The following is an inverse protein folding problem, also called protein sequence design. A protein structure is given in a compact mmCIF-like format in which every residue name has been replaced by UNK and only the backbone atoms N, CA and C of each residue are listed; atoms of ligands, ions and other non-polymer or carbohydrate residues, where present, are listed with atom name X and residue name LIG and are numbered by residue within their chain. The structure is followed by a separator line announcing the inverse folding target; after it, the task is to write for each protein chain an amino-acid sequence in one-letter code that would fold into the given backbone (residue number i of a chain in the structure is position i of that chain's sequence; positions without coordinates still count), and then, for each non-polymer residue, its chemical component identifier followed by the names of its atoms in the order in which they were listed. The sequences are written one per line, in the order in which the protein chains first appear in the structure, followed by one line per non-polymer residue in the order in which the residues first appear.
data_IF_750666279059
#
_entry.id   IF_750666279059
#
_cell.length_a   1.000
_cell.length_b   1.000
_cell.length_c   1.000
_cell.angle_alpha   90.00
_cell.angle_beta   90.00
_cell.angle_gamma   90.00
#
_symmetry.space_group_name_H-M   'P 1'
#
loop_
_entity.id
_entity.type
_entity.pdbx_description
1 polymer ?
#
# COMPACT_ATOMS: atom_id res chain seq x y z
N UNK A 1 29.24 -66.92 25.54
CA UNK A 1 28.30 -66.01 25.46
C UNK A 1 29.05 -64.26 25.32
N UNK A 2 29.26 -63.93 23.79
CA UNK A 2 29.85 -62.64 23.21
C UNK A 2 28.62 -61.73 23.26
N UNK A 3 29.21 -60.68 24.23
CA UNK A 3 28.55 -59.26 24.75
C UNK A 3 28.72 -58.66 23.04
N UNK A 4 27.94 -57.76 22.51
CA UNK A 4 28.86 -56.96 21.45
C UNK A 4 27.88 -55.76 21.53
N UNK A 5 28.57 -54.79 22.13
CA UNK A 5 27.99 -53.30 22.62
C UNK A 5 27.96 -52.03 21.13
N UNK A 6 26.87 -52.41 20.78
CA UNK A 6 26.20 -50.98 20.10
C UNK A 6 26.17 -49.42 20.68
N UNK A 7 27.13 -49.14 20.67
CA UNK A 7 27.50 -47.58 20.73
C UNK A 7 26.53 -46.78 20.08
N UNK A 8 25.19 -46.53 20.20
CA UNK A 8 24.55 -45.28 19.77
C UNK A 8 24.66 -43.66 19.70
N UNK A 9 25.76 -43.46 19.01
CA UNK A 9 25.74 -42.03 19.15
C UNK A 9 24.73 -40.90 18.38
N UNK A 10 24.24 -40.59 19.81
CA UNK A 10 23.22 -39.66 19.51
C UNK A 10 23.80 -38.16 19.37
N UNK A 11 23.47 -37.77 17.73
CA UNK A 11 23.77 -36.55 17.41
C UNK A 11 22.76 -35.50 17.77
N UNK A 12 22.80 -34.91 18.54
CA UNK A 12 22.01 -33.26 18.98
C UNK A 12 22.47 -32.27 18.07
N UNK A 13 21.07 -32.36 17.37
CA UNK A 13 21.27 -31.01 16.42
C UNK A 13 20.85 -29.99 17.41
N UNK A 14 21.87 -29.22 17.50
CA UNK A 14 21.12 -27.68 18.22
C UNK A 14 20.99 -26.88 17.11
N UNK A 15 19.90 -26.83 16.75
CA UNK A 15 19.11 -25.85 15.61
C UNK A 15 18.94 -24.78 16.79
N UNK A 16 20.03 -23.59 15.94
CA UNK A 16 20.01 -22.34 16.37
C UNK A 16 18.82 -21.57 15.49
N UNK A 17 17.64 -21.38 16.27
CA UNK A 17 16.41 -20.29 15.68
C UNK A 17 17.85 -18.77 15.87
N UNK A 18 17.52 -18.33 15.23
CA UNK A 18 18.18 -16.46 15.07
C UNK A 18 16.55 -16.35 15.64
N UNK A 19 16.17 -15.88 17.15
CA UNK A 19 15.33 -14.84 17.28
C UNK A 19 15.68 -13.24 16.76
N UNK A 20 14.89 -13.50 15.42
CA UNK A 20 15.39 -11.91 15.22
C UNK A 20 14.35 -10.97 16.09
N UNK A 21 14.78 -9.68 17.04
CA UNK A 21 14.46 -9.24 18.03
C UNK A 21 13.78 -7.91 17.17
N UNK A 22 12.94 -8.42 16.14
CA UNK A 22 12.47 -7.00 15.61
C UNK A 22 10.76 -6.67 16.08
N UNK A 23 11.13 -5.69 17.20
CA UNK A 23 10.09 -5.41 17.32
C UNK A 23 9.31 -4.26 16.32
N UNK A 24 7.97 -4.42 15.79
CA UNK A 24 7.47 -3.29 14.73
C UNK A 24 6.74 -2.72 16.02
N UNK A 25 7.24 -0.88 15.68
CA UNK A 25 5.93 -0.30 15.70
C UNK A 25 4.73 0.49 14.86
N UNK A 26 3.38 0.55 15.77
CA UNK A 26 2.39 0.95 14.96
C UNK A 26 1.97 2.67 15.64
N UNK A 27 2.45 3.91 14.63
CA UNK A 27 2.18 5.19 14.70
C UNK A 27 1.66 5.73 13.88
N UNK A 28 0.70 5.91 13.94
CA UNK A 28 -0.18 6.31 11.92
C UNK A 28 -1.02 7.93 13.32
N UNK A 29 -1.08 9.16 12.86
CA UNK A 29 -1.51 9.97 12.77
C UNK A 29 -3.03 9.89 13.17
N UNK A 30 -3.63 10.54 13.76
CA UNK A 30 -5.01 10.12 14.34
C UNK A 30 -6.20 10.41 13.28
N UNK A 31 -6.00 11.31 12.45
CA UNK A 31 -6.55 12.11 10.75
C UNK A 31 -6.42 10.73 10.28
N UNK A 32 -5.58 10.23 10.04
CA UNK A 32 -4.63 9.24 8.77
C UNK A 32 -5.85 7.75 9.20
N UNK A 33 -5.82 7.64 10.56
CA UNK A 33 -6.52 6.52 10.83
C UNK A 33 -7.54 6.06 10.18
N UNK A 34 -8.18 6.76 9.72
CA UNK A 34 -9.56 6.19 8.92
C UNK A 34 -9.24 5.85 8.06
N UNK A 35 -8.46 6.26 6.75
CA UNK A 35 -8.02 5.91 5.42
C UNK A 35 -7.13 4.19 5.79
N UNK A 36 -6.30 4.17 7.08
CA UNK A 36 -5.81 2.75 7.10
C UNK A 36 -6.69 1.53 7.24
N UNK A 37 -8.19 2.03 8.16
CA UNK A 37 -9.14 1.57 8.68
C UNK A 37 -9.92 0.78 7.09
N UNK A 38 -9.88 2.25 6.06
CA UNK A 38 -10.49 1.70 5.07
C UNK A 38 -9.96 0.48 4.16
N UNK A 39 -8.65 1.17 4.10
CA UNK A 39 -7.45 0.34 3.14
C UNK A 39 -7.94 -1.30 3.85
N UNK A 40 -7.77 -1.71 4.97
CA UNK A 40 -8.05 -2.72 5.82
C UNK A 40 -8.98 -3.31 5.67
N UNK A 41 -10.05 -2.90 5.53
CA UNK A 41 -11.85 -3.58 5.00
C UNK A 41 -11.59 -3.37 3.75
N UNK A 42 -11.17 -2.64 2.68
CA UNK A 42 -11.40 -3.17 1.18
C UNK A 42 -10.48 -4.07 0.32
N UNK A 43 -9.34 -4.33 1.72
CA UNK A 43 -8.59 -5.72 1.45
C UNK A 43 -8.93 -7.12 1.48
N UNK A 44 -9.89 -6.74 2.88
CA UNK A 44 -10.74 -7.93 3.29
C UNK A 44 -11.85 -8.23 2.26
N UNK A 45 -12.72 -7.59 1.79
CA UNK A 45 -13.56 -7.50 0.73
C UNK A 45 -13.00 -8.42 -0.46
N UNK A 46 -11.69 -7.96 -0.54
CA UNK A 46 -11.02 -9.17 -2.10
C UNK A 46 -10.35 -10.34 -1.37
N UNK A 47 -10.37 -10.72 -0.22
CA UNK A 47 -9.57 -11.79 0.42
C UNK A 47 -8.53 -11.58 0.89
N UNK A 48 -8.08 -10.14 1.00
CA UNK A 48 -7.06 -9.94 1.65
C UNK A 48 -7.42 -10.11 3.20
N UNK A 49 -6.43 -10.52 4.01
CA UNK A 49 -6.54 -10.46 5.46
C UNK A 49 -4.79 -9.68 6.04
N UNK A 50 -5.05 -8.06 5.91
CA UNK A 50 -3.87 -7.97 6.23
C UNK A 50 -4.26 -7.56 8.23
N UNK A 51 -2.95 -7.29 8.81
CA UNK A 51 -3.01 -6.80 10.19
C UNK A 51 -1.91 -6.15 9.68
N UNK A 52 -1.66 -4.82 10.53
CA UNK A 52 -0.84 -3.94 9.80
C UNK A 52 -0.10 -3.30 11.31
N UNK A 53 0.72 -3.84 11.78
CA UNK A 53 1.38 -3.49 13.16
C UNK A 53 2.78 -3.12 12.97
N UNK A 54 3.29 -2.93 12.11
CA UNK A 54 4.67 -2.50 11.67
C UNK A 54 4.45 -0.77 10.38
N UNK A 55 3.55 -0.28 10.95
CA UNK A 55 3.50 1.11 10.32
C UNK A 55 3.90 2.45 10.82
N UNK A 56 4.01 2.69 10.72
CA UNK A 56 4.79 4.85 10.95
C UNK A 56 4.53 4.70 9.41
N UNK A 57 3.61 6.37 9.96
CA UNK A 57 3.16 7.35 9.14
C UNK A 57 4.17 8.88 9.68
N UNK A 58 4.80 9.47 9.20
CA UNK A 58 5.52 10.49 9.53
C UNK A 58 5.35 12.11 8.60
N UNK A 59 5.37 13.05 8.80
CA UNK A 59 5.92 14.36 8.53
C UNK A 59 7.10 14.63 8.15
N UNK A 60 7.37 14.29 7.29
CA UNK A 60 9.07 14.93 6.97
C UNK A 60 9.64 16.18 6.06
N UNK A 61 10.28 17.37 6.32
CA UNK A 61 10.21 18.52 5.52
C UNK A 61 11.64 18.13 4.38
N UNK A 62 12.57 17.08 4.82
CA UNK A 62 13.74 16.73 4.14
C UNK A 62 13.13 16.04 3.11
N UNK A 63 11.68 15.47 2.64
CA UNK A 63 11.74 14.88 1.60
C UNK A 63 11.47 15.82 0.10
N UNK A 64 12.39 15.78 -0.55
CA UNK A 64 12.27 16.81 -1.56
C UNK A 64 10.85 16.87 -2.64
N UNK A 65 10.74 17.98 -2.62
CA UNK A 65 9.87 18.43 -4.28
C UNK A 65 10.33 17.81 -5.34
N UNK A 66 9.42 17.16 -5.90
CA UNK A 66 8.06 17.31 -5.94
C UNK A 66 6.94 16.43 -5.29
N UNK A 67 8.15 15.80 -4.60
CA UNK A 67 6.61 14.45 -4.20
C UNK A 67 5.93 14.65 -3.02
N UNK A 68 4.84 13.79 -2.85
CA UNK A 68 3.84 14.21 -1.45
C UNK A 68 3.83 13.14 -0.56
N UNK A 69 4.97 12.06 -1.03
CA UNK A 69 4.92 11.39 0.36
C UNK A 69 5.72 9.84 -0.52
N UNK A 70 6.23 8.75 0.16
CA UNK A 70 6.80 7.59 -0.39
C UNK A 70 6.92 6.31 1.02
N UNK A 71 6.55 5.56 0.60
CA UNK A 71 6.66 4.10 1.52
C UNK A 71 8.15 4.08 1.28
N UNK A 72 9.15 3.24 2.77
CA UNK A 72 10.11 3.12 2.48
C UNK A 72 10.91 1.63 1.82
N UNK A 73 9.73 0.89 1.41
CA UNK A 73 10.09 -0.31 1.33
C UNK A 73 8.95 -0.97 0.51
N UNK A 74 9.05 -2.23 -0.82
CA UNK A 74 8.33 -2.60 -1.44
C UNK A 74 8.06 -4.11 -1.17
N UNK A 75 9.39 -4.77 0.11
CA UNK A 75 9.57 -5.98 0.55
C UNK A 75 8.07 -6.48 1.31
N UNK A 76 7.87 -7.55 0.54
CA UNK A 76 6.77 -8.42 1.48
C UNK A 76 7.24 -8.75 2.33
N UNK A 77 6.45 -9.65 3.19
CA UNK A 77 6.59 -10.55 4.28
C UNK A 77 7.95 -10.53 5.41
N UNK A 78 8.49 -9.44 4.88
CA UNK A 78 9.97 -8.81 5.91
C UNK A 78 9.81 -8.50 7.28
N UNK A 79 10.60 -8.78 8.28
CA UNK A 79 10.31 -8.46 9.83
C UNK A 79 10.70 -6.59 9.71
N UNK A 80 10.97 -6.00 8.67
CA UNK A 80 11.11 -4.26 8.84
C UNK A 80 9.88 -3.40 9.15
N UNK A 81 10.40 -2.50 9.70
CA UNK A 81 9.29 -1.26 9.97
C UNK A 81 8.97 -0.56 8.71
N UNK A 82 8.02 -0.90 8.20
CA UNK A 82 7.35 0.20 7.19
C UNK A 82 7.06 1.77 7.36
N UNK A 83 7.32 2.61 6.33
CA UNK A 83 7.39 4.06 7.17
C UNK A 83 7.19 4.77 5.89
N UNK A 84 5.71 5.48 5.82
CA UNK A 84 5.50 6.45 5.01
C UNK A 84 5.90 7.78 5.03
N UNK A 85 6.17 8.42 4.61
CA UNK A 85 7.00 9.83 4.55
C UNK A 85 6.27 10.50 4.20
N UNK A 86 5.54 11.76 4.50
CA UNK A 86 4.71 12.53 3.82
C UNK A 86 5.27 14.13 3.70
N UNK A 87 5.29 14.73 2.54
CA UNK A 87 5.79 15.94 2.05
C UNK A 87 5.10 16.85 2.91
N UNK A 88 5.22 18.13 4.20
CA UNK A 88 4.72 18.64 5.00
C UNK A 88 4.42 20.57 3.77
N UNK A 89 5.37 20.38 2.93
CA UNK A 89 5.80 21.75 1.70
C UNK A 89 5.09 21.76 0.85
N UNK A 90 4.44 20.86 0.73
CA UNK A 90 3.42 20.66 -0.91
C UNK A 90 1.85 20.38 -0.76
N UNK A 91 0.90 21.16 -1.00
CA UNK A 91 -0.60 20.69 -0.78
C UNK A 91 -0.41 19.82 -1.90
N UNK A 92 -0.82 18.31 -1.62
CA UNK A 92 -1.09 16.92 -2.23
C UNK A 92 -2.32 16.77 -2.49
N UNK A 93 -3.36 17.14 -1.71
CA UNK A 93 -4.92 16.68 -1.95
C UNK A 93 -5.80 17.75 -1.35
N UNK A 94 -6.75 17.99 -2.16
CA UNK A 94 -8.05 18.88 -1.81
C UNK A 94 -9.15 18.43 -1.48
N UNK A 95 -9.33 16.96 -1.47
CA UNK A 95 -10.23 16.19 -1.37
C UNK A 95 -10.32 14.95 -0.51
N UNK A 96 -10.54 14.59 0.12
CA UNK A 96 -10.81 13.12 0.95
C UNK A 96 -10.26 12.15 -0.33
N UNK A 97 -11.04 11.87 -1.35
CA UNK A 97 -10.60 10.49 -1.95
C UNK A 97 -9.24 10.68 -2.76
N UNK A 98 -9.06 12.51 -3.07
CA UNK A 98 -7.47 12.33 -3.36
C UNK A 98 -6.56 12.26 -2.17
N UNK A 99 -6.99 12.14 -0.83
CA UNK A 99 -5.95 11.48 0.44
C UNK A 99 -6.39 10.09 0.38
N UNK A 100 -6.88 9.65 -0.04
CA UNK A 100 -7.31 7.98 -0.15
C UNK A 100 -6.77 7.23 -1.21
N UNK A 101 -6.58 8.05 -1.99
CA UNK A 101 -6.02 7.46 -3.39
C UNK A 101 -4.54 7.94 -3.29
N UNK A 102 -3.97 8.69 -2.48
CA UNK A 102 -2.46 8.80 -2.01
C UNK A 102 -2.35 7.95 -0.81
N UNK A 103 -2.90 7.40 0.17
CA UNK A 103 -2.46 6.54 1.28
C UNK A 103 -2.91 5.22 1.09
N UNK A 104 -3.36 5.28 -0.22
CA UNK A 104 -3.61 3.23 -0.52
C UNK A 104 -2.24 2.97 -1.86
N UNK A 105 -1.84 4.05 -2.41
CA UNK A 105 -1.03 4.43 -3.39
C UNK A 105 0.17 3.43 -2.75
N UNK A 106 0.69 5.03 -1.38
CA UNK A 106 1.65 4.08 -0.52
C UNK A 106 1.65 3.13 0.28
N UNK A 107 0.38 2.61 0.69
CA UNK A 107 0.29 1.08 1.32
C UNK A 107 0.20 -0.25 0.51
N UNK A 108 0.08 0.19 -1.19
CA UNK A 108 0.36 -0.22 -2.07
C UNK A 108 1.83 -1.24 -2.08
N UNK A 109 2.33 0.36 -2.64
CA UNK A 109 4.17 -0.16 -1.91
C UNK A 109 4.00 -1.03 -0.75
N UNK A 110 3.93 -0.26 -0.13
CA UNK A 110 4.02 -1.30 1.80
C UNK A 110 3.56 -1.83 2.32
N UNK A 111 3.07 -2.72 1.47
CA UNK A 111 1.99 -4.11 1.75
C UNK A 111 1.43 -4.80 0.89
N UNK A 112 1.78 -4.50 -0.52
CA UNK A 112 0.98 -5.20 -1.79
C UNK A 112 2.56 -5.36 -2.56
N UNK A 113 3.22 -4.48 -2.07
CA UNK A 113 4.63 -4.52 -3.05
C UNK A 113 5.12 -4.03 -4.64
N UNK A 114 3.75 -3.47 -4.54
CA UNK A 114 3.07 -3.13 -5.42
C UNK A 114 4.36 -1.47 -6.05
N UNK A 115 4.52 -2.08 -7.51
CA UNK A 115 5.47 -0.55 -8.09
C UNK A 115 4.51 0.17 -8.79
N UNK A 116 5.60 1.41 -9.33
CA UNK A 116 4.26 2.06 -10.38
C UNK A 116 3.88 1.35 -11.52
N UNK A 117 2.65 1.34 -12.20
CA UNK A 117 2.67 1.67 -13.21
C UNK A 117 1.75 2.81 -13.92
N UNK A 118 2.35 2.94 -15.33
CA UNK A 118 1.98 4.76 -15.68
C UNK A 118 1.46 3.60 -16.90
N UNK A 119 1.04 2.65 -17.56
CA UNK A 119 0.03 2.16 -18.45
C UNK A 119 -1.10 2.67 -18.26
N UNK A 120 -2.11 2.97 -19.36
CA UNK A 120 -3.24 3.92 -19.90
C UNK A 120 -4.03 2.58 -20.20
N UNK A 121 -5.58 2.76 -19.80
CA UNK A 121 -6.51 2.36 -20.71
C UNK A 121 -6.32 3.12 -21.97
N UNK A 122 -7.23 2.41 -22.86
CA UNK A 122 -7.72 2.82 -24.16
C UNK A 122 -8.59 4.50 -24.48
N UNK A 123 -9.73 4.85 -23.27
CA UNK A 123 -9.84 5.51 -22.77
C UNK A 123 -8.28 7.31 -23.19
N UNK A 124 -7.32 6.71 -22.56
CA UNK A 124 -5.99 7.57 -22.19
C UNK A 124 -6.14 7.84 -20.46
N UNK A 125 -7.22 7.24 -19.57
CA UNK A 125 -7.30 7.25 -18.38
C UNK A 125 -6.03 6.50 -17.73
N UNK A 126 -5.37 6.60 -16.26
CA UNK A 126 -4.56 5.71 -15.67
C UNK A 126 -5.22 4.36 -15.91
N UNK A 127 -4.63 3.17 -15.97
CA UNK A 127 -4.72 1.96 -15.64
C UNK A 127 -4.95 1.39 -14.42
N UNK A 128 -3.78 2.29 -13.73
CA UNK A 128 -3.35 1.41 -12.15
C UNK A 128 -3.68 2.86 -11.22
N UNK A 129 -3.95 2.69 -9.79
CA UNK A 129 -3.71 3.74 -8.56
C UNK A 129 -2.25 4.04 -8.48
N UNK A 130 -1.77 3.05 -9.37
CA UNK A 130 -0.14 2.33 -8.71
C UNK A 130 0.76 4.17 -9.60
N UNK A 131 -0.53 4.56 -10.44
CA UNK A 131 0.59 5.83 -11.68
C UNK A 131 0.97 6.66 -10.73
N UNK A 132 1.93 7.27 -10.90
CA UNK A 132 2.92 8.13 -11.00
C UNK A 132 2.14 9.34 -10.88
N UNK A 133 2.00 10.98 -9.98
CA UNK A 133 2.11 12.42 -10.04
C UNK A 133 0.72 12.10 -10.19
N UNK A 134 -0.44 11.54 -10.38
CA UNK A 134 -1.97 11.39 -10.42
C UNK A 134 -2.78 10.88 -9.08
N UNK A 135 -2.79 11.78 -8.27
CA UNK A 135 -3.47 11.23 -7.10
C UNK A 135 -5.41 11.20 -7.67
N UNK A 136 -5.80 12.26 -8.59
CA UNK A 136 -6.89 12.88 -9.03
C UNK A 136 -7.84 11.59 -9.74
N UNK A 137 -6.87 10.47 -9.64
CA UNK A 137 -7.90 9.25 -10.51
C UNK A 137 -9.09 9.09 -10.36
N UNK A 138 -9.58 9.41 -8.81
CA UNK A 138 -11.19 8.95 -8.87
C UNK A 138 -11.80 10.36 -8.30
N UNK A 139 -10.71 11.56 -7.97
CA UNK A 139 -11.07 12.91 -7.22
C UNK A 139 -12.75 13.25 -7.88
N UNK A 140 -13.00 13.82 -6.79
CA UNK A 140 -14.61 14.50 -7.07
C UNK A 140 -14.49 15.82 -7.46
N UNK A 141 -15.41 16.47 -8.08
CA UNK A 141 -15.21 17.69 -8.84
C UNK A 141 -14.81 18.58 -7.89
N UNK A 142 -14.25 19.47 -7.88
CA UNK A 142 -13.71 20.62 -6.50
C UNK A 142 -14.39 21.92 -6.68
N UNK A 143 -14.65 22.28 -8.02
CA UNK A 143 -15.26 23.66 -8.57
C UNK A 143 -16.20 22.97 -10.11
N UNK A 144 -17.09 22.58 -9.87
CA UNK A 144 -17.96 22.42 -11.37
C UNK A 144 -18.99 23.87 -11.76
N UNK A 145 -18.36 23.90 -12.70
CA UNK A 145 -18.79 25.11 -13.30
C UNK A 145 -19.32 24.57 -14.74
N UNK A 146 -20.65 24.33 -14.80
CA UNK A 146 -21.75 23.61 -15.70
C UNK A 146 -22.03 22.29 -15.11
N UNK A 147 -21.89 21.24 -16.22
CA UNK A 147 -22.30 19.47 -16.02
C UNK A 147 -20.84 19.47 -15.05
N UNK A 148 -20.97 18.17 -14.83
CA UNK A 148 -20.34 17.44 -13.54
C UNK A 148 -19.12 16.86 -14.57
N UNK A 149 -18.86 17.25 -15.72
CA UNK A 149 -17.99 16.05 -16.47
C UNK A 149 -16.29 15.84 -15.51
N UNK A 150 -16.05 16.57 -14.88
CA UNK A 150 -15.29 16.47 -13.97
C UNK A 150 -15.17 15.52 -12.64
N UNK A 151 -16.20 15.09 -12.08
CA UNK A 151 -16.53 14.17 -11.19
C UNK A 151 -15.67 12.70 -11.75
N UNK A 152 -15.05 12.17 -10.77
CA UNK A 152 -14.12 11.19 -11.19
C UNK A 152 -14.14 9.62 -10.25
N UNK A 153 -15.17 10.01 -9.16
CA UNK A 153 -15.19 9.41 -8.01
C UNK A 153 -15.90 7.90 -8.22
N UNK A 154 -16.81 8.05 -9.56
CA UNK A 154 -17.32 6.56 -9.99
C UNK A 154 -16.14 5.87 -10.54
N UNK A 155 -15.05 5.99 -10.98
CA UNK A 155 -13.83 4.95 -10.97
C UNK A 155 -13.17 4.64 -9.86
N UNK A 156 -13.38 5.18 -8.67
CA UNK A 156 -12.59 4.22 -7.32
C UNK A 156 -13.17 2.50 -7.22
N UNK A 157 -14.09 1.97 -7.17
CA UNK A 157 -14.50 0.61 -7.39
C UNK A 157 -13.45 -0.24 -8.36
N UNK A 158 -13.16 0.34 -9.44
CA UNK A 158 -12.32 -0.15 -10.64
C UNK A 158 -10.49 -0.37 -10.04
N UNK A 159 -10.19 1.50 -9.29
CA UNK A 159 -8.89 1.35 -9.16
C UNK A 159 -8.62 0.86 -8.15
N UNK A 160 -9.42 0.47 -6.81
CA UNK A 160 -9.59 -0.69 -6.01
C UNK A 160 -9.35 -1.95 -5.58
N UNK A 161 -10.48 -2.06 -7.41
CA UNK A 161 -10.19 -3.54 -7.21
C UNK A 161 -8.95 -3.91 -8.05
N UNK A 162 -8.57 -3.13 -9.35
CA UNK A 162 -7.07 -3.03 -9.96
C UNK A 162 -5.51 -2.85 -8.69
N UNK A 163 -5.80 -2.01 -7.90
CA UNK A 163 -5.15 -2.20 -6.92
C UNK A 163 -4.58 -3.34 -6.03
N UNK A 164 -5.51 -4.64 -5.89
CA UNK A 164 -5.37 -6.04 -5.13
C UNK A 164 -5.48 -6.90 -6.55
N UNK A 165 -5.70 -6.78 -7.31
CA UNK A 165 -5.63 -7.33 -8.56
C UNK A 165 -5.39 -6.53 -10.09
N UNK A 166 -4.23 -6.77 -10.62
CA UNK A 166 -3.82 -6.14 -11.66
C UNK A 166 -4.05 -6.78 -12.76
N UNK A 167 -4.35 -7.65 -12.87
CA UNK A 167 -5.54 -8.44 -13.96
C UNK A 167 -6.95 -8.47 -14.33
N UNK A 168 -7.54 -6.87 -13.54
CA UNK A 168 -8.35 -6.46 -13.55
C UNK A 168 -8.99 -6.11 -14.85
N UNK A 169 -9.85 -6.50 -15.83
CA UNK A 169 -10.33 -6.09 -16.82
C UNK A 169 -10.70 -4.53 -16.96
N UNK A 170 -10.60 -4.40 -18.25
CA UNK A 170 -10.82 -2.56 -18.29
C UNK A 170 -12.18 -2.08 -18.55
N UNK A 171 -12.50 -1.48 -17.17
CA UNK A 171 -13.98 -1.08 -17.44
C UNK A 171 -14.56 -0.63 -18.27
N UNK A 172 -15.93 -0.52 -18.39
CA UNK A 172 -16.57 0.20 -19.95
C UNK A 172 -16.53 1.52 -19.63
N UNK A 173 -16.00 2.51 -18.97
CA UNK A 173 -15.77 3.89 -19.06
C UNK A 173 -14.19 4.23 -19.23
N UNK A 174 -13.78 2.79 -19.43
CA UNK A 174 -12.28 3.10 -19.97
C UNK A 174 -12.20 2.62 -21.19
N UNK A 175 -13.07 2.62 -22.11
CA UNK A 175 -12.75 1.87 -23.22
C UNK A 175 -13.19 3.18 -24.12
#
# INVERSE_FOLDING_TARGET
MRFSYLSLSFLVLLGCSEDSDFHSVYNVPADLQPFIDTFISEASTRGFAFRIENLIIKYDESLASPYCGQCNSYVLNAPIQKVITINPNIVCWYSNEEQEAFLFHELGHCFLGRLHDNALLPNGDAKSLMTENNLGVYAPCLYPIGDEICNSTFKRPYYLDELFDETVAVPEWGI
#
